data_IF_310102074609
#
_entry.id   IF_310102074609
#
_cell.length_a   1.000
_cell.length_b   1.000
_cell.length_c   1.000
_cell.angle_alpha   90.00
_cell.angle_beta   90.00
_cell.angle_gamma   90.00
#
_symmetry.space_group_name_H-M   'P 1'
#
loop_
_entity.id
_entity.type
_entity.pdbx_description
1 polymer ?
#
# COMPACT_ATOMS: atom_id res chain seq x y z
N UNK A 1 0.26 -50.63 31.46
CA UNK A 1 -1.27 -49.58 32.11
C UNK A 1 -0.91 -47.97 31.70
N UNK A 2 -1.52 -47.81 29.96
CA UNK A 2 -1.35 -46.48 29.48
C UNK A 2 -3.02 -46.20 29.48
N UNK A 3 -3.25 -45.12 30.49
CA UNK A 3 -4.47 -44.19 30.13
C UNK A 3 -4.75 -43.46 28.79
N UNK A 4 -5.57 -43.48 27.93
CA UNK A 4 -5.91 -43.13 26.92
C UNK A 4 -5.97 -41.63 27.13
N UNK A 5 -5.30 -40.50 26.67
CA UNK A 5 -5.74 -39.14 26.14
C UNK A 5 -7.21 -39.27 26.06
N UNK A 6 -7.82 -38.43 27.20
CA UNK A 6 -9.57 -37.92 26.42
C UNK A 6 -9.44 -36.85 25.38
N UNK A 7 -10.06 -37.56 23.97
CA UNK A 7 -10.12 -36.73 23.24
C UNK A 7 -11.38 -34.88 23.32
N UNK A 8 -10.78 -34.44 23.82
CA UNK A 8 -11.24 -33.34 24.21
C UNK A 8 -12.04 -33.17 22.70
N UNK A 9 -13.27 -33.31 22.90
CA UNK A 9 -14.88 -33.08 22.32
C UNK A 9 -14.56 -31.61 21.48
N UNK A 10 -14.10 -31.84 19.95
CA UNK A 10 -14.55 -31.65 19.09
C UNK A 10 -15.62 -30.45 18.90
N UNK A 11 -16.16 -30.06 19.38
CA UNK A 11 -17.42 -29.59 19.12
C UNK A 11 -17.93 -29.15 17.71
N UNK A 12 -18.41 -29.33 16.76
CA UNK A 12 -18.58 -29.13 15.57
C UNK A 12 -18.54 -27.29 15.80
N UNK A 13 -17.69 -26.36 15.73
CA UNK A 13 -18.60 -24.69 15.92
C UNK A 13 -19.45 -24.74 14.84
N UNK A 14 -20.64 -24.09 15.07
CA UNK A 14 -21.58 -23.41 14.14
C UNK A 14 -21.29 -22.37 13.64
N UNK A 15 -21.36 -22.45 12.07
CA UNK A 15 -21.25 -21.18 11.00
C UNK A 15 -21.19 -19.70 11.75
N UNK A 16 -20.38 -19.22 11.18
CA UNK A 16 -21.10 -17.65 11.56
C UNK A 16 -22.23 -17.02 10.99
N UNK A 17 -23.07 -16.27 11.63
CA UNK A 17 -23.83 -15.37 10.91
C UNK A 17 -23.47 -14.30 9.91
N UNK A 18 -22.80 -13.91 10.29
CA UNK A 18 -21.54 -12.76 9.75
C UNK A 18 -20.32 -13.42 8.93
N UNK A 19 -20.35 -12.79 7.80
CA UNK A 19 -18.64 -12.91 6.83
C UNK A 19 -18.52 -12.19 7.13
N UNK A 20 -16.66 -11.69 6.84
CA UNK A 20 -15.47 -11.07 6.63
C UNK A 20 -14.99 -11.29 4.97
N UNK A 21 -15.29 -10.46 4.24
CA UNK A 21 -14.87 -10.07 2.58
C UNK A 21 -13.84 -9.00 2.96
N UNK A 22 -12.95 -9.12 2.60
CA UNK A 22 -11.32 -8.47 2.63
C UNK A 22 -10.99 -8.04 0.99
N UNK A 23 -10.97 -6.70 0.50
CA UNK A 23 -11.21 -6.29 -1.01
C UNK A 23 -9.88 -5.06 -0.81
N UNK A 24 -8.38 -5.76 -1.58
CA UNK A 24 -7.50 -4.27 -1.32
C UNK A 24 -8.08 -3.46 -2.59
N UNK A 25 -8.07 -1.89 -1.96
CA UNK A 25 -8.26 -0.93 -2.92
C UNK A 25 -7.46 -0.66 -3.67
N UNK A 26 -7.78 -1.14 -5.37
CA UNK A 26 -7.21 -0.09 -6.68
C UNK A 26 -7.56 0.99 -6.98
N UNK A 27 -6.70 2.05 -7.39
CA UNK A 27 -6.96 2.93 -8.53
C UNK A 27 -7.67 2.42 -10.00
N UNK A 28 -8.38 2.88 -9.99
CA UNK A 28 -9.33 2.59 -11.18
C UNK A 28 -8.04 3.37 -12.35
N UNK A 29 -8.25 2.80 -13.63
CA UNK A 29 -7.10 3.37 -14.79
C UNK A 29 -7.96 2.98 -16.07
N UNK A 30 -7.77 3.71 -17.29
CA UNK A 30 -8.12 3.74 -18.22
C UNK A 30 -7.67 2.63 -19.17
N UNK A 31 -8.32 2.03 -19.64
CA UNK A 31 -8.32 0.48 -20.82
C UNK A 31 -7.67 1.70 -22.05
N UNK A 32 -6.23 0.84 -21.90
CA UNK A 32 -6.06 0.80 -23.49
C UNK A 32 -6.69 0.31 -24.74
N UNK A 33 -7.17 1.46 -25.79
CA UNK A 33 -8.26 0.49 -27.04
C UNK A 33 -7.03 0.81 -27.93
N UNK A 34 -7.21 -0.81 -28.59
CA UNK A 34 -7.12 -0.56 -30.06
C UNK A 34 -8.04 -0.53 -31.16
N UNK A 35 -7.92 0.79 -31.26
CA UNK A 35 -8.33 1.28 -32.57
C UNK A 35 -7.97 0.29 -33.74
N UNK A 36 -9.40 -0.43 -34.10
CA UNK A 36 -8.94 -1.04 -35.73
C UNK A 36 -8.95 0.37 -36.93
N UNK A 37 -7.70 0.21 -37.64
CA UNK A 37 -7.69 1.57 -38.58
C UNK A 37 -8.92 1.43 -39.13
N UNK A 38 -9.57 2.89 -39.54
CA UNK A 38 -10.41 3.08 -40.59
C UNK A 38 -10.18 3.12 -41.53
N UNK A 39 -9.95 2.03 -42.70
CA UNK A 39 -10.07 1.99 -43.71
C UNK A 39 -11.10 3.01 -44.30
N UNK A 40 -11.58 3.83 -45.01
CA UNK A 40 -12.66 4.40 -45.92
C UNK A 40 -12.75 3.85 -46.76
N UNK A 41 -13.89 2.81 -46.59
CA UNK A 41 -15.09 2.44 -47.65
C UNK A 41 -15.48 3.25 -49.02
N UNK A 42 -14.99 4.26 -48.66
CA UNK A 42 -15.94 5.65 -50.00
C UNK A 42 -15.48 6.58 -49.61
N UNK A 43 -15.47 7.40 -50.98
CA UNK A 43 -14.75 8.51 -50.90
C UNK A 43 -15.86 9.75 -50.60
N UNK A 44 -17.17 9.11 -50.35
CA UNK A 44 -18.17 9.64 -51.05
C UNK A 44 -19.01 10.32 -49.35
N UNK A 45 -18.39 9.48 -48.33
CA UNK A 45 -18.95 9.80 -47.32
C UNK A 45 -17.59 10.18 -46.30
N UNK A 46 -17.16 11.79 -45.90
CA UNK A 46 -16.31 12.29 -45.16
C UNK A 46 -16.93 11.65 -43.26
N UNK A 47 -16.13 11.20 -43.13
CA UNK A 47 -16.33 10.47 -41.87
C UNK A 47 -15.84 11.68 -40.90
N UNK A 48 -16.00 11.81 -39.97
CA UNK A 48 -15.35 12.92 -39.14
C UNK A 48 -14.16 12.37 -38.43
N UNK A 49 -13.18 13.06 -38.86
CA UNK A 49 -11.43 12.93 -37.84
C UNK A 49 -11.79 12.35 -36.74
N UNK A 50 -12.60 11.63 -36.33
CA UNK A 50 -12.16 11.46 -35.17
C UNK A 50 -11.85 9.72 -34.58
N UNK A 51 -10.43 10.02 -35.02
CA UNK A 51 -9.81 8.81 -34.39
C UNK A 51 -9.68 8.35 -33.28
N UNK A 52 -10.26 7.07 -32.84
CA UNK A 52 -10.45 6.72 -31.54
C UNK A 52 -9.47 6.69 -30.88
N UNK A 53 -9.35 7.62 -29.50
CA UNK A 53 -7.98 8.17 -29.04
C UNK A 53 -7.47 6.18 -28.05
N UNK A 54 -6.34 6.59 -27.90
CA UNK A 54 -5.67 5.26 -27.99
C UNK A 54 -6.61 4.87 -26.30
N UNK A 55 -7.11 5.73 -25.94
CA UNK A 55 -7.80 5.25 -23.99
C UNK A 55 -8.71 5.16 -24.00
N UNK A 56 -9.84 4.24 -23.89
CA UNK A 56 -11.17 4.12 -23.86
C UNK A 56 -11.39 5.04 -22.66
N UNK A 57 -12.82 5.79 -22.96
CA UNK A 57 -13.15 6.59 -22.23
C UNK A 57 -14.11 5.66 -20.29
N UNK A 58 -13.90 4.19 -20.52
CA UNK A 58 -14.30 3.28 -19.57
C UNK A 58 -12.80 2.94 -18.33
N UNK A 59 -13.36 3.56 -17.36
CA UNK A 59 -12.24 2.97 -16.20
C UNK A 59 -12.38 1.20 -15.72
N UNK A 60 -11.16 0.95 -16.05
CA UNK A 60 -11.30 -1.14 -15.96
C UNK A 60 -10.59 -0.78 -14.41
N UNK A 61 -11.29 -1.43 -13.63
CA UNK A 61 -9.95 -2.14 -12.42
C UNK A 61 -9.11 -3.43 -12.92
N UNK A 62 -7.85 -3.07 -12.54
CA UNK A 62 -7.48 -4.39 -12.73
C UNK A 62 -7.49 -5.75 -13.00
N UNK A 63 -7.66 -6.73 -13.82
CA UNK A 63 -7.62 -8.39 -13.81
C UNK A 63 -7.21 -9.02 -12.48
N UNK A 64 -6.05 -8.40 -12.20
CA UNK A 64 -5.43 -9.01 -10.94
C UNK A 64 -4.59 -7.92 -9.51
N UNK A 65 -4.63 -9.03 -8.76
CA UNK A 65 -4.46 -7.98 -7.66
C UNK A 65 -3.10 -7.35 -7.41
N UNK A 66 -2.31 -7.49 -8.28
CA UNK A 66 -0.99 -6.63 -8.58
C UNK A 66 -0.02 -6.99 -7.28
N UNK A 67 1.44 -7.19 -7.34
CA UNK A 67 2.47 -6.72 -6.48
C UNK A 67 2.21 -5.80 -5.16
N UNK A 68 2.50 -6.02 -3.92
CA UNK A 68 2.75 -4.37 -2.78
C UNK A 68 4.43 -4.63 -2.89
N UNK A 69 4.16 -3.43 -2.83
CA UNK A 69 5.75 -2.67 -2.77
C UNK A 69 6.37 -1.92 -1.61
N UNK A 70 7.65 -1.76 -1.27
CA UNK A 70 7.78 -1.28 -0.29
C UNK A 70 7.80 0.47 -0.65
N UNK A 71 7.57 1.90 0.61
CA UNK A 71 7.03 2.71 -0.15
C UNK A 71 5.73 3.17 -0.30
N UNK A 72 4.69 1.78 -1.17
CA UNK A 72 3.32 2.41 -0.82
C UNK A 72 2.69 2.17 -0.18
N UNK A 73 1.26 3.00 0.25
CA UNK A 73 0.19 2.38 0.50
C UNK A 73 -0.64 1.71 0.75
N UNK A 74 -0.30 0.18 1.57
CA UNK A 74 -1.58 -0.87 1.64
C UNK A 74 -2.75 -0.49 1.77
N UNK A 75 -4.14 -0.83 0.98
CA UNK A 75 -5.29 0.20 1.46
C UNK A 75 -5.89 -1.01 0.97
N UNK A 76 -6.77 -1.66 2.10
CA UNK A 76 -7.89 -2.27 1.97
C UNK A 76 -9.15 -2.31 2.74
N UNK A 77 -10.44 -2.72 2.21
CA UNK A 77 -11.45 -2.57 2.75
C UNK A 77 -12.26 -4.02 3.40
N UNK A 78 -12.59 -4.11 4.28
CA UNK A 78 -12.87 -4.88 5.43
C UNK A 78 -14.45 -4.99 5.33
N UNK A 79 -15.51 -5.70 5.37
CA UNK A 79 -16.86 -5.84 4.80
C UNK A 79 -17.11 -7.29 5.99
N UNK A 80 -17.87 -6.56 6.75
CA UNK A 80 -18.40 -7.23 7.97
C UNK A 80 -19.78 -7.55 7.66
N UNK A 81 -20.52 -8.93 6.46
CA UNK A 81 -21.69 -8.63 6.13
C UNK A 81 -22.71 -9.63 7.17
N UNK A 82 -24.21 -9.26 7.11
CA UNK A 82 -25.03 -10.49 7.84
C UNK A 82 -25.52 -11.15 6.68
N UNK A 83 -25.31 -12.44 6.81
CA UNK A 83 -25.93 -13.59 5.95
C UNK A 83 -27.13 -13.86 5.86
N UNK A 84 -27.86 -13.19 7.12
CA UNK A 84 -29.37 -13.70 7.22
C UNK A 84 -30.14 -13.54 6.44
N UNK A 85 -31.00 -14.57 5.93
CA UNK A 85 -31.76 -14.05 5.00
C UNK A 85 -33.42 -13.57 5.21
N UNK A 86 -33.79 -12.70 4.67
CA UNK A 86 -35.11 -12.02 4.61
C UNK A 86 -36.41 -13.32 5.30
N UNK A 87 -36.78 -13.66 5.94
CA UNK A 87 -37.59 -14.44 6.03
C UNK A 87 -36.88 -15.87 6.76
N UNK A 88 -36.07 -15.66 7.04
CA UNK A 88 -35.60 -17.32 8.19
C UNK A 88 -36.71 -17.87 9.09
N UNK A 89 -36.50 -19.20 8.93
CA UNK A 89 -37.47 -19.60 10.03
C UNK A 89 -36.63 -20.03 11.52
N UNK A 90 -35.45 -19.35 11.84
CA UNK A 90 -34.88 -19.04 12.73
C UNK A 90 -34.25 -18.05 13.17
N UNK A 91 -35.39 -16.30 12.84
CA UNK A 91 -34.42 -15.09 12.69
C UNK A 91 -33.35 -15.16 13.88
N UNK A 92 -32.34 -14.83 13.61
CA UNK A 92 -31.07 -14.03 14.40
C UNK A 92 -31.19 -12.14 14.22
N UNK A 93 -31.04 -11.74 15.41
CA UNK A 93 -30.78 -10.18 15.48
C UNK A 93 -29.01 -10.16 15.58
N UNK A 94 -28.37 -9.66 14.95
CA UNK A 94 -27.05 -9.02 14.80
C UNK A 94 -27.04 -7.85 15.15
N UNK A 95 -26.22 -7.62 16.81
CA UNK A 95 -26.52 -6.29 16.93
C UNK A 95 -24.86 -6.49 17.37
N UNK A 96 -23.81 -5.07 17.81
CA UNK A 96 -23.01 -4.71 18.14
C UNK A 96 -21.59 -5.77 17.45
N UNK A 97 -21.60 -4.86 16.12
CA UNK A 97 -20.77 -5.51 15.59
C UNK A 97 -19.44 -4.76 15.24
N UNK A 98 -18.27 -5.43 15.29
CA UNK A 98 -16.98 -4.16 15.95
C UNK A 98 -15.92 -5.00 14.88
N UNK A 99 -15.03 -4.37 14.27
CA UNK A 99 -14.01 -5.38 13.15
C UNK A 99 -13.18 -4.36 13.92
N UNK A 100 -11.48 -5.23 14.28
CA UNK A 100 -10.51 -4.78 14.44
C UNK A 100 -9.79 -5.19 13.40
N UNK A 101 -8.72 -5.08 13.19
CA UNK A 101 -7.46 -4.85 12.22
C UNK A 101 -5.90 -4.93 13.13
N UNK A 102 -5.47 -5.81 12.94
CA UNK A 102 -3.84 -5.29 12.96
C UNK A 102 -3.12 -6.06 11.58
N UNK A 103 -1.80 -5.30 12.08
CA UNK A 103 -0.96 -5.91 10.65
C UNK A 103 0.40 -6.34 11.31
N UNK A 104 0.87 -7.45 11.17
CA UNK A 104 2.04 -8.24 11.86
C UNK A 104 2.86 -7.82 10.29
N UNK A 105 4.37 -6.82 10.80
CA UNK A 105 5.39 -7.00 9.90
C UNK A 105 6.83 -8.19 9.99
N UNK A 106 7.13 -8.29 8.77
CA UNK A 106 8.46 -9.12 8.91
C UNK A 106 9.22 -8.79 10.54
N UNK A 107 9.80 -7.40 10.32
CA UNK A 107 10.60 -7.30 11.63
C UNK A 107 10.25 -7.18 13.24
N UNK A 108 8.85 -7.35 13.35
CA UNK A 108 8.31 -7.69 14.45
C UNK A 108 7.45 -8.66 15.04
N UNK A 109 7.96 -9.16 16.01
CA UNK A 109 6.83 -10.17 16.65
C UNK A 109 5.38 -9.81 17.03
N UNK A 110 5.54 -8.56 17.51
CA UNK A 110 4.01 -7.95 17.99
C UNK A 110 3.31 -7.40 17.24
N UNK A 111 1.89 -7.52 16.83
CA UNK A 111 1.18 -7.09 15.92
C UNK A 111 0.58 -5.60 16.34
N UNK A 112 0.72 -5.00 15.00
CA UNK A 112 0.70 -3.23 15.33
C UNK A 112 -1.25 -3.12 14.78
N UNK A 113 -1.47 -2.51 15.89
CA UNK A 113 -3.30 -2.34 15.69
C UNK A 113 -3.43 -1.06 14.61
N UNK A 114 -3.92 -1.06 13.88
CA UNK A 114 -4.38 -0.58 12.55
C UNK A 114 -5.60 0.30 12.72
N UNK A 115 -5.77 2.11 12.43
CA UNK A 115 -6.88 3.06 12.36
C UNK A 115 -7.66 2.40 11.33
N UNK A 116 -8.55 2.79 11.71
CA UNK A 116 -10.08 2.30 10.86
C UNK A 116 -10.75 3.52 10.02
N UNK A 117 -10.70 3.95 8.99
CA UNK A 117 -11.87 4.46 8.51
C UNK A 117 -12.98 4.15 7.37
N UNK A 118 -14.32 4.94 8.11
CA UNK A 118 -14.28 6.01 8.70
C UNK A 118 -14.13 6.33 9.94
N UNK A 119 -13.30 7.20 10.96
CA UNK A 119 -13.33 6.73 12.12
C UNK A 119 -14.58 6.42 13.14
N UNK A 120 -14.62 5.57 13.97
CA UNK A 120 -15.43 5.42 14.88
C UNK A 120 -15.70 6.71 15.60
N UNK A 121 -16.84 6.76 15.79
CA UNK A 121 -17.37 7.98 16.58
C UNK A 121 -17.07 7.66 17.50
N UNK A 122 -16.98 8.87 19.41
CA UNK A 122 -16.48 8.84 20.11
C UNK A 122 -17.59 7.55 21.00
N UNK A 123 -18.68 7.55 20.40
CA UNK A 123 -20.34 6.95 21.09
C UNK A 123 -20.23 5.28 20.19
N UNK A 124 -18.83 5.45 19.32
CA UNK A 124 -19.14 3.52 19.02
C UNK A 124 -17.91 2.88 19.74
N UNK A 125 -18.53 2.78 20.67
CA UNK A 125 -17.88 1.80 21.72
C UNK A 125 -19.34 0.51 21.99
N UNK A 126 -20.46 1.45 21.44
CA UNK A 126 -21.21 0.60 20.96
C UNK A 126 -21.32 0.02 19.44
N UNK A 127 -21.16 -1.55 19.42
CA UNK A 127 -21.18 -1.85 18.04
C UNK A 127 -21.88 -1.39 17.54
N UNK A 128 -22.53 -1.48 15.72
CA UNK A 128 -23.28 -1.37 14.73
C UNK A 128 -23.88 -2.45 14.82
N UNK A 129 -25.04 -2.20 14.94
CA UNK A 129 -26.30 -3.56 14.92
C UNK A 129 -26.64 -3.64 12.46
N UNK A 130 -26.80 -4.81 12.64
CA UNK A 130 -26.76 -5.36 10.93
C UNK A 130 -27.98 -5.65 10.80
N UNK A 131 -29.06 -5.29 10.38
CA UNK A 131 -30.09 -5.91 9.67
C UNK A 131 -29.72 -6.93 8.61
N UNK A 132 -30.39 -8.01 8.21
CA UNK A 132 -30.49 -8.91 7.42
C UNK A 132 -30.30 -8.76 5.90
N UNK A 133 -28.86 -8.45 5.51
CA UNK A 133 -28.35 -8.75 4.10
C UNK A 133 -27.01 -7.00 4.33
N UNK A 134 -27.37 -6.22 5.44
CA UNK A 134 -26.91 -5.25 5.46
C UNK A 134 -25.37 -5.29 6.13
N UNK A 135 -24.42 -5.11 5.12
CA UNK A 135 -22.98 -4.63 6.06
C UNK A 135 -22.25 -3.73 6.28
N UNK A 136 -21.39 -3.98 7.66
CA UNK A 136 -20.72 -3.00 8.30
C UNK A 136 -19.66 -3.14 7.12
N UNK A 137 -18.75 -1.63 6.38
CA UNK A 137 -17.75 -1.56 6.18
C UNK A 137 -16.29 -0.73 6.75
N UNK A 138 -15.28 -1.16 6.62
CA UNK A 138 -14.30 -0.09 7.43
C UNK A 138 -13.05 0.02 5.88
N UNK A 139 -12.37 0.47 6.10
CA UNK A 139 -11.14 0.55 5.34
C UNK A 139 -9.61 0.81 6.42
N UNK A 140 -8.57 0.18 5.72
CA UNK A 140 -7.64 0.17 6.52
C UNK A 140 -6.48 0.94 5.52
N UNK A 141 -5.71 1.75 6.12
CA UNK A 141 -4.55 2.18 5.39
C UNK A 141 -3.18 2.11 6.12
N UNK A 142 -2.49 1.17 5.80
CA UNK A 142 -0.83 0.90 6.18
C UNK A 142 0.11 1.19 5.16
N UNK A 143 1.14 2.11 5.75
CA UNK A 143 2.31 2.11 4.85
C UNK A 143 3.09 0.56 5.07
N UNK A 144 3.70 0.85 3.75
CA UNK A 144 4.63 -0.63 3.57
C UNK A 144 6.09 0.10 3.63
N UNK A 145 6.90 -0.44 4.62
CA UNK A 145 7.88 0.25 5.03
C UNK A 145 9.02 -0.84 4.81
N UNK A 146 8.86 -2.25 4.64
CA UNK A 146 9.80 -3.43 4.66
C UNK A 146 9.08 -4.31 3.74
N UNK A 147 10.65 -4.85 3.40
CA UNK A 147 10.56 -6.25 2.22
C UNK A 147 9.69 -7.55 3.36
N UNK A 148 9.29 -8.37 2.59
CA UNK A 148 8.56 -9.53 2.77
C UNK A 148 7.39 -9.78 3.21
N UNK A 149 6.74 -11.06 4.43
CA UNK A 149 5.86 -11.65 4.35
C UNK A 149 4.94 -10.28 5.40
N UNK A 150 3.86 -9.90 5.27
CA UNK A 150 3.16 -9.18 6.08
C UNK A 150 1.63 -10.30 6.59
N UNK A 151 1.58 -10.09 7.41
CA UNK A 151 -0.03 -10.31 7.97
C UNK A 151 -0.96 -9.55 8.46
N UNK A 152 -2.58 -9.50 7.70
CA UNK A 152 -3.27 -8.59 7.92
C UNK A 152 -4.15 -9.86 8.64
N UNK A 153 -4.50 -9.31 9.95
CA UNK A 153 -5.11 -9.90 11.11
C UNK A 153 -6.50 -9.09 11.55
N UNK A 154 -7.68 -9.66 11.07
CA UNK A 154 -8.88 -9.04 11.10
C UNK A 154 -9.77 -9.65 12.10
N UNK A 155 -9.98 -9.22 13.21
CA UNK A 155 -11.04 -9.77 14.19
C UNK A 155 -12.21 -8.69 14.42
N UNK A 156 -13.61 -9.98 13.98
CA UNK A 156 -14.89 -9.27 13.65
C UNK A 156 -15.66 -10.12 15.39
N UNK A 157 -16.35 -9.42 15.72
CA UNK A 157 -17.02 -9.52 17.75
C UNK A 157 -18.25 -9.24 16.95
N UNK A 158 -19.43 -9.57 17.32
CA UNK A 158 -21.14 -9.33 16.97
C UNK A 158 -21.92 -10.49 18.14
N UNK A 159 -22.63 -9.69 18.75
CA UNK A 159 -23.59 -10.45 19.33
C UNK A 159 -24.76 -10.56 18.32
N UNK A 160 -25.28 -12.46 18.78
CA UNK A 160 -26.49 -13.16 17.99
C UNK A 160 -27.32 -13.05 18.94
N UNK A 161 -28.69 -12.50 18.54
CA UNK A 161 -29.60 -12.39 19.78
C UNK A 161 -31.01 -13.42 18.86
N UNK A 162 -31.13 -14.59 19.71
CA UNK A 162 -32.41 -15.28 19.29
C UNK A 162 -33.35 -14.77 20.24
N UNK A 163 -34.71 -15.61 19.78
CA UNK A 163 -35.86 -15.00 20.54
C UNK A 163 -35.49 -15.49 22.21
N UNK A 164 -34.96 -16.34 22.69
CA UNK A 164 -34.43 -17.43 24.36
C UNK A 164 -33.48 -16.77 24.58
N UNK A 165 -32.30 -16.56 24.27
CA UNK A 165 -30.49 -15.48 24.09
C UNK A 165 -30.19 -15.11 23.42
N UNK A 166 -28.69 -14.32 24.30
CA UNK A 166 -27.82 -13.63 23.16
C UNK A 166 -26.67 -14.30 23.48
N UNK A 167 -26.03 -14.52 22.63
CA UNK A 167 -24.41 -15.27 22.61
C UNK A 167 -23.66 -13.97 21.55
N UNK A 168 -22.31 -13.55 22.57
CA UNK A 168 -21.09 -13.03 21.77
C UNK A 168 -20.02 -14.02 21.10
N UNK A 169 -20.23 -13.58 19.68
CA UNK A 169 -19.74 -14.49 18.81
C UNK A 169 -18.12 -13.31 18.50
N UNK A 170 -17.19 -14.46 18.80
CA UNK A 170 -15.81 -13.38 18.00
C UNK A 170 -15.11 -14.74 17.23
N UNK A 171 -14.68 -14.11 15.60
CA UNK A 171 -13.71 -15.09 14.94
C UNK A 171 -12.71 -14.13 13.98
N UNK A 172 -11.73 -14.96 13.74
CA UNK A 172 -10.20 -13.76 13.57
C UNK A 172 -9.70 -14.36 12.25
N UNK A 173 -9.57 -14.10 10.89
CA UNK A 173 -9.09 -14.37 10.10
C UNK A 173 -7.49 -13.34 9.48
N UNK A 174 -6.70 -14.32 9.01
CA UNK A 174 -5.66 -14.17 8.84
C UNK A 174 -5.44 -14.07 7.61
N UNK A 175 -5.20 -13.07 6.52
CA UNK A 175 -4.78 -12.68 5.32
C UNK A 175 -2.95 -12.08 5.38
N UNK A 176 -2.45 -13.50 4.41
CA UNK A 176 -0.80 -13.03 4.27
C UNK A 176 -0.49 -12.78 2.94
N UNK A 177 0.54 -11.75 2.75
CA UNK A 177 0.88 -11.05 1.23
C UNK A 177 2.05 -10.79 1.67
N UNK A 178 3.01 -10.56 0.19
CA UNK A 178 4.15 -10.25 0.41
C UNK A 178 4.79 -9.17 -0.62
N UNK A 179 5.03 -8.04 0.31
CA UNK A 179 5.83 -6.64 0.26
C UNK A 179 7.27 -7.22 -0.41
N UNK A 180 7.26 -6.84 -1.74
CA UNK A 180 8.61 -6.20 -2.53
C UNK A 180 9.18 -5.50 -2.64
N UNK A 181 10.64 -4.83 -2.47
CA UNK A 181 11.20 -3.63 -3.30
C UNK A 181 11.06 -3.23 -4.75
N UNK A 182 10.19 -2.07 -4.45
CA UNK A 182 9.99 -1.09 -5.57
C UNK A 182 11.33 -0.89 -6.09
N UNK A 183 11.97 -0.22 -5.65
CA UNK A 183 13.71 0.49 -6.08
C UNK A 183 14.73 0.10 -5.17
N UNK A 184 15.67 0.17 -6.01
CA UNK A 184 16.68 -0.18 -5.23
C UNK A 184 18.00 0.98 -5.48
N UNK A 185 18.46 1.76 -3.98
CA UNK A 185 18.93 3.27 -4.26
C UNK A 185 20.45 2.58 -3.81
N UNK A 186 21.55 3.10 -4.59
CA UNK A 186 23.00 3.14 -4.56
C UNK A 186 23.60 4.67 -4.55
N UNK A 187 24.15 4.93 -3.22
CA UNK A 187 24.65 6.70 -3.32
C UNK A 187 26.21 6.46 -3.27
N UNK A 188 26.73 7.29 -3.87
CA UNK A 188 28.35 7.63 -3.64
C UNK A 188 28.55 9.30 -3.45
N UNK A 189 29.37 9.65 -2.52
CA UNK A 189 29.75 10.80 -2.37
C UNK A 189 31.48 11.01 -2.77
N UNK A 190 31.09 11.94 -3.52
CA UNK A 190 32.79 12.35 -4.24
C UNK A 190 33.31 13.94 -3.56
N UNK A 191 34.08 13.89 -2.99
CA UNK A 191 34.57 15.71 -2.23
C UNK A 191 35.43 16.01 -4.20
N UNK A 192 35.12 17.90 -4.11
CA UNK A 192 35.23 18.41 -5.29
C UNK A 192 36.27 19.61 -4.64
N UNK A 193 37.25 19.36 -5.37
CA UNK A 193 38.28 20.17 -4.70
C UNK A 193 39.17 20.17 -3.15
N UNK A 194 40.50 20.80 -3.42
CA UNK A 194 41.19 20.23 -1.83
C UNK A 194 40.43 21.11 -0.57
N UNK A 195 39.40 21.32 -0.82
CA UNK A 195 38.66 22.43 0.46
C UNK A 195 38.05 21.90 1.68
N UNK A 196 37.47 20.69 1.31
CA UNK A 196 36.78 19.88 1.99
C UNK A 196 35.59 20.26 2.15
N UNK A 197 34.78 21.89 1.76
CA UNK A 197 32.88 22.16 1.97
C UNK A 197 32.46 21.79 0.47
N UNK A 198 32.99 21.01 -0.70
CA UNK A 198 31.99 20.69 -1.47
C UNK A 198 31.97 19.43 -2.25
N UNK A 199 30.70 19.05 -2.70
CA UNK A 199 30.68 17.32 -2.76
C UNK A 199 29.59 17.51 -3.51
N UNK A 200 30.16 16.06 -4.33
CA UNK A 200 29.55 15.45 -5.80
C UNK A 200 28.20 14.53 -5.24
N UNK A 201 27.54 14.16 -4.81
CA UNK A 201 26.57 13.07 -4.68
C UNK A 201 25.67 12.64 -5.66
N UNK A 202 25.95 11.16 -5.66
CA UNK A 202 25.36 10.65 -6.80
C UNK A 202 24.73 9.54 -6.25
N UNK A 203 22.92 9.49 -6.69
CA UNK A 203 22.54 8.24 -6.48
C UNK A 203 21.85 7.63 -7.85
N UNK A 204 21.83 5.92 -7.88
CA UNK A 204 21.53 5.36 -8.87
C UNK A 204 19.78 4.69 -8.41
N UNK A 205 19.47 4.99 -8.87
CA UNK A 205 18.14 4.71 -8.86
C UNK A 205 17.32 3.80 -9.74
N UNK A 206 17.29 2.31 -9.62
CA UNK A 206 16.88 1.04 -10.05
C UNK A 206 15.54 0.58 -9.96
N UNK A 207 14.27 0.85 -10.80
CA UNK A 207 13.04 -0.45 -10.80
C UNK A 207 13.57 -1.81 -10.78
N UNK A 208 12.95 -2.16 -9.54
CA UNK A 208 13.16 -3.18 -9.31
C UNK A 208 11.63 -3.89 -9.75
N UNK A 209 10.64 -3.01 -9.95
CA UNK A 209 9.27 -3.51 -9.68
C UNK A 209 8.82 -4.20 -10.98
N UNK A 210 7.86 -4.43 -10.88
CA UNK A 210 7.15 -5.52 -12.47
C UNK A 210 6.31 -4.22 -13.03
N UNK A 211 6.50 -3.11 -12.79
CA UNK A 211 5.53 -2.25 -13.33
C UNK A 211 6.50 -0.89 -13.66
N UNK A 212 5.96 -0.32 -14.40
CA UNK A 212 6.57 1.08 -15.23
C UNK A 212 6.36 2.30 -14.31
N UNK A 213 7.16 3.09 -13.58
CA UNK A 213 7.12 3.55 -12.67
C UNK A 213 7.51 5.25 -12.75
N UNK A 214 6.83 6.22 -12.96
CA UNK A 214 7.27 7.74 -12.93
C UNK A 214 7.42 8.17 -12.13
N UNK A 215 8.94 8.72 -11.75
CA UNK A 215 9.67 9.59 -11.03
C UNK A 215 8.78 11.21 -10.48
N UNK A 216 8.62 11.23 -9.61
CA UNK A 216 7.33 12.82 -8.93
C UNK A 216 8.18 13.51 -8.28
N UNK A 217 9.47 12.87 -7.91
CA UNK A 217 10.39 13.72 -6.87
C UNK A 217 11.74 13.31 -6.43
N UNK A 218 12.86 13.89 -7.01
CA UNK A 218 13.76 13.08 -5.54
C UNK A 218 14.65 14.74 -5.02
N UNK A 219 14.49 15.07 -3.97
CA UNK A 219 15.47 15.31 -3.50
C UNK A 219 15.93 14.68 -2.04
N UNK A 220 17.62 15.70 -2.29
CA UNK A 220 18.09 15.44 -1.45
C UNK A 220 17.88 16.90 0.28
N UNK A 221 17.04 16.18 1.37
CA UNK A 221 16.91 17.18 2.45
C UNK A 221 18.11 17.55 3.08
N UNK A 222 18.59 18.57 3.12
CA UNK A 222 20.36 18.66 3.77
C UNK A 222 20.26 18.53 5.23
N UNK A 223 21.19 18.56 6.03
CA UNK A 223 21.00 18.85 7.30
C UNK A 223 21.50 19.81 7.36
N UNK A 224 21.21 20.87 8.87
CA UNK A 224 21.40 22.16 8.61
C UNK A 224 23.47 22.47 8.67
N UNK A 225 23.14 23.43 8.05
CA UNK A 225 25.04 23.72 7.57
C UNK A 225 25.23 23.48 6.36
N UNK A 226 24.53 22.35 5.50
CA UNK A 226 25.05 21.92 4.02
C UNK A 226 23.52 22.96 3.40
N UNK A 227 23.66 23.18 1.69
CA UNK A 227 23.02 23.18 1.01
C UNK A 227 23.21 22.12 -0.05
N UNK A 228 22.24 21.58 -0.55
CA UNK A 228 21.82 20.67 -1.61
C UNK A 228 21.04 21.06 -2.80
N UNK A 229 21.84 20.98 -3.88
CA UNK A 229 21.23 21.72 -5.42
C UNK A 229 21.43 20.58 -6.04
N UNK A 230 19.80 19.96 -6.66
CA UNK A 230 19.93 18.93 -7.53
C UNK A 230 20.42 19.17 -8.86
N UNK A 231 20.91 18.63 -9.58
CA UNK A 231 21.38 18.51 -11.08
C UNK A 231 20.72 17.91 -11.88
N UNK A 232 19.61 17.26 -11.63
CA UNK A 232 18.76 16.46 -12.04
C UNK A 232 17.83 17.48 -13.21
N UNK A 233 17.17 17.26 -14.69
CA UNK A 233 16.39 17.97 -15.32
C UNK A 233 15.06 17.94 -15.06
N UNK A 234 14.41 18.75 -15.94
CA UNK A 234 13.07 19.02 -15.12
C UNK A 234 11.81 18.19 -15.69
N UNK A 235 12.69 17.49 -16.06
CA UNK A 235 11.13 16.44 -16.61
C UNK A 235 11.43 15.35 -15.92
N UNK A 236 9.87 14.46 -15.93
CA UNK A 236 9.99 13.70 -14.73
C UNK A 236 10.28 12.32 -16.23
N UNK A 237 10.94 11.11 -15.20
CA UNK A 237 11.61 10.47 -15.83
C UNK A 237 11.06 9.03 -15.15
N UNK A 238 10.71 8.36 -16.52
CA UNK A 238 9.46 7.27 -17.24
C UNK A 238 10.55 5.95 -16.60
N UNK A 239 10.91 5.26 -15.69
CA UNK A 239 11.73 3.88 -15.56
C UNK A 239 10.32 2.63 -15.80
N UNK A 240 10.99 1.94 -16.64
CA UNK A 240 10.91 0.33 -16.72
C UNK A 240 10.93 -0.70 -16.06
N UNK A 241 10.35 -1.78 -15.73
CA UNK A 241 11.07 -2.33 -15.34
C UNK A 241 12.49 -2.78 -15.65
N UNK A 242 14.03 -2.93 -14.43
CA UNK A 242 14.69 -2.79 -14.49
C UNK A 242 15.87 -1.54 -15.39
N UNK A 243 15.02 -0.48 -15.39
CA UNK A 243 15.56 0.85 -16.03
C UNK A 243 16.29 1.39 -14.37
N UNK A 244 17.44 1.97 -15.05
CA UNK A 244 17.73 2.56 -14.08
C UNK A 244 18.34 4.17 -14.81
N UNK A 245 17.79 4.87 -13.25
CA UNK A 245 18.07 6.32 -12.99
C UNK A 245 19.18 7.02 -12.65
N UNK A 246 20.52 7.76 -13.13
CA UNK A 246 21.24 8.18 -12.44
C UNK A 246 20.89 9.73 -11.94
N UNK A 247 21.00 10.21 -10.88
CA UNK A 247 20.44 11.53 -10.32
C UNK A 247 21.88 11.66 -9.40
N UNK A 248 22.22 13.36 -9.48
CA UNK A 248 22.92 13.80 -8.87
C UNK A 248 22.67 15.50 -8.14
N UNK A 249 23.74 15.25 -7.21
CA UNK A 249 23.53 16.74 -6.07
C UNK A 249 24.76 17.45 -5.63
N UNK A 250 24.75 18.34 -6.01
CA UNK A 250 25.85 19.61 -5.40
C UNK A 250 25.55 19.56 -3.94
N UNK A 251 26.79 19.27 -3.58
CA UNK A 251 26.20 19.85 -2.00
C UNK A 251 27.36 21.12 -1.50
N UNK A 252 27.10 21.60 -1.27
CA UNK A 252 27.95 22.90 -0.70
C UNK A 252 27.95 23.10 0.69
N UNK A 253 28.61 23.57 1.68
CA UNK A 253 28.57 23.83 3.44
C UNK A 253 29.10 23.62 4.08
N UNK A 254 29.54 23.61 5.00
CA UNK A 254 30.25 23.40 6.40
C UNK A 254 29.29 22.73 7.54
N UNK A 255 29.10 21.79 7.66
CA UNK A 255 28.52 20.69 8.52
C UNK A 255 29.87 19.87 9.54
N UNK A 256 29.06 19.77 10.83
CA UNK A 256 30.07 19.25 11.97
C UNK A 256 30.75 17.72 11.44
N UNK A 257 31.58 17.28 12.09
CA UNK A 257 32.56 16.12 11.35
C UNK A 257 32.21 15.17 12.76
N UNK A 258 30.91 14.38 12.76
CA UNK A 258 30.84 13.19 14.13
C UNK A 258 31.49 11.92 13.28
N UNK A 259 32.30 11.34 14.57
CA UNK A 259 32.98 10.60 14.50
C UNK A 259 33.74 10.05 13.12
N UNK A 260 34.67 11.13 12.37
CA UNK A 260 35.07 11.09 11.32
C UNK A 260 34.14 11.36 10.06
N UNK A 261 32.68 11.36 9.87
CA UNK A 261 32.10 11.49 9.29
C UNK A 261 31.66 12.60 9.23
N UNK A 262 31.12 13.14 7.98
CA UNK A 262 29.88 14.06 7.65
C UNK A 262 29.07 13.52 7.07
N UNK A 263 27.98 14.13 7.55
CA UNK A 263 26.74 14.14 6.83
C UNK A 263 26.13 14.74 6.22
N UNK A 264 25.12 14.87 5.03
CA UNK A 264 24.91 15.47 4.54
C UNK A 264 23.46 16.00 4.35
N UNK A 265 22.63 14.95 4.37
CA UNK A 265 21.40 14.99 4.66
C UNK A 265 20.61 13.53 3.87
N UNK A 266 19.30 13.39 3.95
CA UNK A 266 18.75 12.26 3.76
C UNK A 266 17.95 12.31 2.16
N UNK A 267 18.35 11.14 1.52
CA UNK A 267 17.69 11.13 -0.19
C UNK A 267 16.03 10.98 -0.15
N UNK A 268 15.18 11.85 -0.42
CA UNK A 268 13.80 11.20 -0.29
C UNK A 268 13.40 11.18 -1.63
N UNK A 269 12.53 10.00 -2.31
CA UNK A 269 12.44 9.60 -3.47
C UNK A 269 11.13 9.10 -3.50
N UNK A 270 9.79 10.39 -4.14
CA UNK A 270 8.88 9.94 -4.63
C UNK A 270 8.21 9.59 -5.87
N UNK A 271 7.53 8.30 -6.29
CA UNK A 271 7.09 8.18 -7.72
C UNK A 271 5.98 7.49 -7.96
N UNK A 272 5.49 7.72 -9.04
CA UNK A 272 3.67 7.01 -9.64
C UNK A 272 4.01 5.95 -10.10
N UNK A 273 3.30 4.83 -9.89
CA UNK A 273 2.87 3.69 -10.59
C UNK A 273 1.78 3.88 -11.85
N UNK A 274 1.90 2.86 -12.69
CA UNK A 274 0.63 3.06 -13.72
C UNK A 274 -0.28 3.01 -13.15
N UNK A 275 -1.30 2.17 -12.58
CA UNK A 275 -2.77 2.92 -12.09
C UNK A 275 -2.41 3.74 -10.44
N UNK A 276 -1.38 4.53 -11.13
CA UNK A 276 -1.65 5.90 -9.85
C UNK A 276 -1.55 5.47 -8.46
N UNK A 277 -1.11 4.31 -8.29
CA UNK A 277 -0.33 4.53 -7.20
C UNK A 277 1.02 5.35 -6.52
N UNK A 278 1.03 5.76 -5.52
CA UNK A 278 2.11 6.69 -5.02
C UNK A 278 2.96 5.63 -4.26
N UNK A 279 4.22 6.07 -4.74
CA UNK A 279 5.07 5.21 -3.58
C UNK A 279 6.47 6.14 -3.03
N UNK A 280 6.66 6.21 -2.01
CA UNK A 280 7.57 6.63 -1.14
C UNK A 280 8.55 6.03 -0.89
N UNK A 281 10.01 6.31 -0.74
CA UNK A 281 11.51 6.06 -0.31
C UNK A 281 12.31 6.97 0.19
N UNK A 282 12.82 6.83 1.75
CA UNK A 282 13.57 7.87 2.01
C UNK A 282 14.85 6.79 2.64
N UNK A 283 16.44 7.25 2.12
CA UNK A 283 17.59 6.80 2.37
C UNK A 283 17.49 6.82 4.14
N UNK A 284 18.55 6.12 4.64
CA UNK A 284 19.59 6.95 5.66
C UNK A 284 19.99 8.09 5.47
N UNK A 285 20.86 8.46 6.46
CA UNK A 285 22.05 9.85 6.46
C UNK A 285 22.95 9.55 5.59
N UNK A 286 22.72 10.21 4.62
CA UNK A 286 23.68 9.88 3.64
C UNK A 286 24.96 10.95 3.70
N UNK A 287 26.34 10.51 3.66
CA UNK A 287 27.78 11.57 4.03
C UNK A 287 28.84 10.76 3.64
N UNK A 288 29.99 11.72 3.59
CA UNK A 288 31.27 11.28 3.48
C UNK A 288 31.71 11.12 4.68
N UNK A 289 33.15 9.68 4.56
CA UNK A 289 34.19 9.80 5.41
C UNK A 289 35.18 10.54 5.51
N UNK A 290 35.69 12.06 6.13
CA UNK A 290 36.96 12.79 5.66
C UNK A 290 38.29 11.78 6.12
N UNK A 291 38.79 11.50 5.43
CA UNK A 291 40.33 11.48 5.44
C UNK A 291 40.90 12.28 6.26
#
# INVERSE_FOLDING_TARGET
MAHPRASTDAAVKEPHSVSLKVLRLSRPSLTPQHPLPSQPASLAYPTSSDLPFILSPLLTLPPAFGSAYVGETFSCTLCANNEQLPGSSAPRAISNVRIDAEMKIPSSAAPTALALTPASSEDEKEGVDLEPGKSLQRIVNFDLKEEGSHVLAVTVTYTETTATSGRVRTFRKLYQFVCKGCMVVRTKSTALGEGGGKWALEAQLENCGEETIVLDSVMLDATEGWRAQGMNGEERQVLMPGDVQQVGFLVDGEGEVADGRVTFGVLGIGWRGTMGNRGFLSTGALGAKVK
#
